data_IF_135187659444
#
_entry.id   IF_135187659444
#
_cell.length_a   1.000
_cell.length_b   1.000
_cell.length_c   1.000
_cell.angle_alpha   90.00
_cell.angle_beta   90.00
_cell.angle_gamma   90.00
#
_symmetry.space_group_name_H-M   'P 1'
#
loop_
_entity.id
_entity.type
_entity.pdbx_description
1 polymer ?
#
# COMPACT_ATOMS: atom_id res chain seq x y z
N UNK A 1 10.61 36.84 -13.16
CA UNK A 1 11.26 36.09 -13.66
C UNK A 1 11.79 35.29 -12.75
N UNK A 2 11.47 33.84 -12.77
CA UNK A 2 11.90 33.36 -11.72
C UNK A 2 12.70 31.93 -11.95
N UNK A 3 13.96 32.10 -11.92
CA UNK A 3 15.58 31.76 -12.70
C UNK A 3 14.97 30.01 -12.31
N UNK A 4 15.17 28.93 -13.33
CA UNK A 4 15.11 27.47 -12.46
C UNK A 4 15.73 27.16 -11.45
N UNK A 5 15.57 26.95 -10.05
CA UNK A 5 16.78 26.24 -9.48
C UNK A 5 16.69 24.82 -9.05
N UNK A 6 17.75 24.42 -9.57
CA UNK A 6 18.12 22.86 -9.14
C UNK A 6 18.77 23.00 -7.94
N UNK A 7 17.68 21.78 -6.74
CA UNK A 7 17.75 21.58 -5.43
C UNK A 7 19.09 20.30 -4.98
N UNK A 8 20.31 20.33 -5.08
CA UNK A 8 21.60 19.44 -4.81
C UNK A 8 21.61 19.43 -3.33
N UNK A 9 20.92 18.31 -3.10
CA UNK A 9 21.15 17.99 -1.31
C UNK A 9 22.17 16.58 -1.82
N UNK A 10 22.76 17.27 -0.99
CA UNK A 10 24.48 15.67 -0.80
C UNK A 10 24.21 15.35 0.61
N UNK A 11 22.79 14.75 0.58
CA UNK A 11 22.59 13.82 2.21
C UNK A 11 23.12 12.23 1.29
N UNK A 12 23.79 11.42 2.59
CA UNK A 12 23.61 10.18 2.49
C UNK A 12 22.04 9.75 2.35
N UNK A 13 21.28 9.55 1.20
CA UNK A 13 19.80 9.36 1.00
C UNK A 13 19.27 8.44 1.95
N UNK A 14 20.67 7.36 2.03
CA UNK A 14 19.92 6.28 2.93
C UNK A 14 19.14 5.36 2.11
N UNK A 15 18.73 4.96 1.02
CA UNK A 15 19.03 4.46 -0.17
C UNK A 15 19.20 3.41 -0.22
N UNK A 16 19.10 2.72 0.43
CA UNK A 16 19.10 1.01 -0.27
C UNK A 16 19.35 0.62 -0.97
N UNK A 17 19.92 -0.26 -2.07
CA UNK A 17 19.53 -0.75 -3.47
C UNK A 17 18.11 -1.53 -3.12
N UNK A 18 17.64 -0.97 -4.46
CA UNK A 18 16.07 -1.90 -4.47
C UNK A 18 15.94 -3.48 -4.33
N UNK A 19 17.35 -3.58 -4.04
CA UNK A 19 17.27 -5.43 -3.64
C UNK A 19 17.61 -5.45 -2.32
N UNK A 20 17.79 -4.61 -1.55
CA UNK A 20 18.00 -4.94 0.04
C UNK A 20 16.84 -5.04 0.53
N UNK A 21 16.76 -5.78 1.04
CA UNK A 21 15.56 -6.24 2.33
C UNK A 21 15.09 -4.98 3.37
N UNK A 22 15.60 -4.57 3.47
CA UNK A 22 15.19 -3.36 4.74
C UNK A 22 14.33 -2.27 4.10
N UNK A 23 13.87 -1.63 4.63
CA UNK A 23 12.54 -0.39 4.72
C UNK A 23 12.00 -0.87 3.41
N UNK A 24 11.47 -1.80 2.68
CA UNK A 24 10.84 -1.55 1.80
C UNK A 24 9.23 -1.67 2.10
N UNK A 25 8.46 -0.95 1.68
CA UNK A 25 6.94 -0.67 2.07
C UNK A 25 5.87 -1.32 0.71
N UNK A 26 5.34 -1.67 0.96
CA UNK A 26 4.07 -2.39 0.37
C UNK A 26 2.65 -2.08 0.20
N UNK A 27 2.13 -0.70 -0.13
CA UNK A 27 0.85 -0.45 -0.10
C UNK A 27 -0.47 -1.35 -0.93
N UNK A 28 -1.28 -1.60 -0.38
CA UNK A 28 -2.30 -2.34 -1.06
C UNK A 28 -3.71 -2.09 -0.85
N UNK A 29 -4.70 -1.87 -1.63
CA UNK A 29 -5.68 -1.54 -1.85
C UNK A 29 -6.69 -1.60 -2.85
N UNK A 30 -8.05 -1.06 -2.76
CA UNK A 30 -9.11 -1.23 -3.75
C UNK A 30 -8.86 -0.33 -4.93
N UNK A 31 -9.03 -0.75 -5.96
CA UNK A 31 -8.99 -0.10 -7.53
C UNK A 31 -10.02 -0.76 -8.44
N UNK A 32 -10.30 0.17 -9.26
CA UNK A 32 -11.16 -0.31 -10.22
C UNK A 32 -10.43 -1.75 -11.45
N UNK A 33 -9.20 -1.42 -11.58
CA UNK A 33 -8.00 -1.60 -12.43
C UNK A 33 -7.17 -2.83 -11.16
N UNK A 34 -6.70 -3.81 -11.32
CA UNK A 34 -5.61 -4.28 -10.55
C UNK A 34 -4.61 -4.13 -11.22
N UNK A 35 -3.53 -3.94 -10.44
CA UNK A 35 -2.45 -2.94 -10.77
C UNK A 35 -1.13 -3.95 -9.92
N UNK A 36 -0.21 -4.91 -10.60
CA UNK A 36 0.28 -5.30 -9.74
C UNK A 36 1.25 -4.56 -9.35
N UNK A 37 2.30 -5.54 -8.16
CA UNK A 37 3.58 -4.52 -7.44
C UNK A 37 3.94 -3.46 -8.25
N UNK A 38 4.17 -2.34 -8.12
CA UNK A 38 4.64 -1.22 -8.97
C UNK A 38 5.25 -0.38 -8.12
N UNK A 39 6.29 0.20 -8.28
CA UNK A 39 7.13 1.17 -7.40
C UNK A 39 6.28 2.67 -8.04
N UNK A 40 5.59 3.40 -7.18
CA UNK A 40 5.55 4.56 -7.03
C UNK A 40 6.43 5.54 -6.37
N UNK A 41 6.98 6.49 -7.20
CA UNK A 41 7.53 7.79 -6.76
C UNK A 41 7.24 9.29 -6.04
N UNK A 42 8.11 9.89 -5.89
CA UNK A 42 7.34 11.35 -6.11
C UNK A 42 7.10 12.26 -7.08
N UNK A 43 7.51 11.12 -8.27
CA UNK A 43 8.06 11.79 -9.65
C UNK A 43 6.11 11.41 -10.18
N UNK A 44 5.58 10.19 -9.75
CA UNK A 44 4.58 9.23 -10.19
C UNK A 44 3.59 10.11 -11.00
N UNK A 45 3.04 9.79 -11.55
CA UNK A 45 1.12 10.72 -12.09
C UNK A 45 0.08 9.91 -11.39
N UNK A 46 -0.23 10.60 -10.27
CA UNK A 46 -1.34 9.47 -9.62
C UNK A 46 -2.25 9.61 -10.57
N UNK A 47 -3.10 10.56 -11.25
CA UNK A 47 -3.99 10.69 -12.07
C UNK A 47 -4.11 9.78 -13.01
N UNK A 48 -2.59 9.60 -13.46
CA UNK A 48 -2.73 8.36 -14.84
C UNK A 48 -2.40 7.02 -14.30
N UNK A 49 -2.05 6.69 -12.63
CA UNK A 49 -2.02 6.05 -12.10
C UNK A 49 -3.49 5.05 -11.46
N UNK A 50 -4.09 6.13 -10.97
CA UNK A 50 -5.27 5.57 -10.36
C UNK A 50 -6.66 6.23 -10.44
N UNK A 51 -6.61 7.02 -11.81
CA UNK A 51 -7.38 8.41 -12.19
C UNK A 51 -7.61 8.99 -11.17
N UNK A 52 -8.56 10.37 -11.23
CA UNK A 52 -8.75 11.63 -10.74
C UNK A 52 -9.89 11.08 -9.70
N UNK A 53 -10.53 10.26 -9.24
CA UNK A 53 -11.82 10.17 -8.60
C UNK A 53 -10.86 10.21 -6.97
N UNK A 54 -11.52 10.45 -6.41
CA UNK A 54 -11.02 9.90 -4.50
C UNK A 54 -11.32 8.94 -4.25
N UNK A 55 -10.42 8.26 -3.72
CA UNK A 55 -10.60 7.17 -3.03
C UNK A 55 -9.48 6.76 -2.05
N UNK A 56 -9.77 6.26 -0.46
CA UNK A 56 -9.09 6.53 0.40
C UNK A 56 -7.28 5.67 -0.06
N UNK A 57 -7.14 4.53 -0.86
CA UNK A 57 -6.13 4.42 -1.46
C UNK A 57 -5.59 5.66 -1.89
N UNK A 58 -5.96 6.22 -2.66
CA UNK A 58 -5.38 8.04 -3.84
C UNK A 58 -5.23 8.37 -2.73
N UNK A 59 -5.57 8.97 -1.81
CA UNK A 59 -5.79 10.03 -0.63
C UNK A 59 -4.70 10.17 0.15
N UNK A 60 -4.29 8.08 0.94
CA UNK A 60 -2.97 7.41 1.47
C UNK A 60 -1.91 7.60 0.67
N UNK A 61 -2.04 7.06 -0.52
CA UNK A 61 -0.68 7.11 -1.43
C UNK A 61 -0.37 8.81 -1.57
N UNK A 62 -1.35 9.77 -1.77
CA UNK A 62 -0.59 10.84 -1.55
C UNK A 62 0.02 11.65 -0.60
N UNK A 63 -1.03 11.54 0.89
CA UNK A 63 -0.31 11.38 2.27
C UNK A 63 1.49 11.25 1.98
N UNK A 64 1.05 9.89 2.17
CA UNK A 64 2.54 9.29 1.85
C UNK A 64 4.02 10.18 1.12
N UNK A 65 3.20 10.69 -0.50
CA UNK A 65 4.22 11.15 -1.27
C UNK A 65 4.59 12.60 -0.29
N UNK A 66 2.97 13.25 0.09
CA UNK A 66 3.98 14.21 0.31
C UNK A 66 4.72 14.65 1.81
N UNK A 67 4.21 13.99 2.35
CA UNK A 67 5.42 13.25 3.96
C UNK A 67 6.63 12.61 3.87
N UNK A 68 6.92 11.90 2.44
CA UNK A 68 8.78 11.77 2.46
C UNK A 68 8.81 12.53 1.47
N UNK A 69 8.18 13.42 0.82
CA UNK A 69 8.81 14.35 -0.50
C UNK A 69 9.62 13.76 -1.35
N UNK A 70 10.61 14.57 -1.95
CA UNK A 70 11.72 14.51 -3.01
C UNK A 70 11.77 12.53 -2.95
N UNK A 71 12.36 11.96 -1.47
CA UNK A 71 12.88 10.87 -1.82
C UNK A 71 11.90 9.74 -1.10
N UNK A 72 10.38 9.65 -1.72
CA UNK A 72 9.46 8.95 -1.16
C UNK A 72 9.66 7.49 -2.73
N UNK A 73 9.45 6.56 -2.36
CA UNK A 73 9.11 5.32 -2.47
C UNK A 73 8.12 4.35 -1.86
N UNK A 74 7.54 4.11 -2.34
CA UNK A 74 6.76 2.70 -1.94
C UNK A 74 6.17 2.11 -2.78
N UNK A 75 6.35 0.79 -3.00
CA UNK A 75 5.27 -0.24 -3.99
C UNK A 75 3.90 0.02 -3.44
N UNK A 76 3.50 -0.01 -5.34
CA UNK A 76 1.74 0.26 -4.66
C UNK A 76 1.29 -1.33 -5.55
N UNK A 77 0.17 -1.82 -4.86
CA UNK A 77 -0.20 -3.21 -5.27
C UNK A 77 -1.95 -3.43 -5.46
N UNK A 78 -2.77 -3.50 -6.21
CA UNK A 78 -4.57 -3.42 -5.98
C UNK A 78 -4.60 -4.76 -6.10
N UNK A 79 -6.10 -4.62 -5.29
CA UNK A 79 -7.09 -5.65 -5.43
C UNK A 79 -8.50 -5.17 -6.66
N UNK A 80 -8.96 -5.74 -6.72
CA UNK A 80 -10.02 -4.96 -7.82
C UNK A 80 -11.45 -4.86 -7.00
N UNK A 81 -11.88 -3.72 -6.88
CA UNK A 81 -12.77 -3.47 -6.28
C UNK A 81 -14.05 -4.38 -6.83
N UNK A 82 -15.44 -5.01 -5.90
CA UNK A 82 -16.10 -5.54 -6.38
C UNK A 82 -17.26 -4.47 -7.14
N UNK A 83 -17.15 -4.41 -8.23
CA UNK A 83 -18.38 -3.12 -8.68
C UNK A 83 -19.45 -3.87 -8.48
N UNK A 84 -20.52 -2.63 -8.31
CA UNK A 84 -21.80 -3.57 -8.41
C UNK A 84 -22.26 -4.07 -9.92
N UNK A 85 -23.37 -5.24 -9.41
CA UNK A 85 -23.54 -5.78 -11.09
C UNK A 85 -24.00 -5.11 -11.95
N UNK A 86 -23.28 -5.18 -13.07
CA UNK A 86 -23.88 -4.66 -14.54
C UNK A 86 -22.32 -3.83 -14.97
N UNK A 87 -21.58 -4.05 -14.80
CA UNK A 87 -19.92 -3.61 -15.11
C UNK A 87 -19.34 -4.61 -15.07
N UNK A 88 -18.78 -4.90 -16.33
CA UNK A 88 -17.66 -5.99 -16.98
C UNK A 88 -15.99 -5.69 -16.21
N UNK A 89 -16.16 -7.20 -15.36
CA UNK A 89 -14.86 -6.98 -14.88
C UNK A 89 -13.30 -7.09 -15.79
N UNK A 90 -12.45 -5.98 -15.94
CA UNK A 90 -11.67 -6.14 -16.81
C UNK A 90 -10.80 -6.84 -16.23
N UNK A 91 -10.52 -7.80 -16.10
CA UNK A 91 -9.56 -8.92 -14.95
C UNK A 91 -7.99 -8.78 -16.52
N UNK A 92 -7.15 -7.84 -16.12
CA UNK A 92 -5.81 -8.71 -16.80
C UNK A 92 -5.45 -9.66 -16.60
N UNK A 93 -5.01 -10.46 -17.02
CA UNK A 93 -4.38 -11.58 -17.16
C UNK A 93 -3.52 -12.09 -15.85
N UNK A 94 -2.86 -11.20 -15.53
CA UNK A 94 -1.69 -11.64 -14.25
C UNK A 94 -1.95 -10.45 -13.06
N UNK A 95 -3.42 -10.79 -13.20
CA UNK A 95 -4.05 -9.98 -11.98
C UNK A 95 -4.60 -10.42 -10.71
N UNK A 96 -4.14 -10.69 -9.18
CA UNK A 96 -4.71 -11.35 -8.52
C UNK A 96 -6.29 -11.18 -8.04
N UNK A 97 -7.34 -11.37 -9.34
CA UNK A 97 -8.65 -11.77 -8.35
C UNK A 97 -8.04 -12.45 -7.11
N UNK A 98 -8.59 -11.41 -5.98
CA UNK A 98 -8.68 -11.85 -4.63
C UNK A 98 -8.32 -11.18 -3.17
N UNK A 99 -8.13 -11.85 -1.68
CA UNK A 99 -8.40 -10.72 -0.93
C UNK A 99 -6.79 -10.39 -0.92
N UNK A 100 -6.79 -9.12 -0.42
CA UNK A 100 -5.46 -8.38 0.06
C UNK A 100 -4.30 -9.22 0.62
N UNK A 101 -4.52 -10.16 1.14
CA UNK A 101 -3.65 -11.42 1.71
C UNK A 101 -2.96 -11.74 0.28
N UNK A 102 -3.93 -11.98 -0.77
CA UNK A 102 -3.22 -13.15 -1.75
C UNK A 102 -2.63 -11.95 -2.84
N UNK A 103 -2.92 -10.97 -2.44
CA UNK A 103 -2.51 -9.63 -3.05
C UNK A 103 -1.00 -9.66 -2.45
N UNK A 104 -0.81 -9.49 -1.25
CA UNK A 104 0.35 -9.56 -0.53
C UNK A 104 1.38 -10.57 -0.42
N UNK A 105 0.87 -12.22 -0.86
CA UNK A 105 1.38 -13.58 -0.80
C UNK A 105 1.92 -13.47 -2.48
N UNK A 106 1.30 -13.10 -3.69
CA UNK A 106 1.80 -12.52 -4.55
C UNK A 106 2.75 -11.62 -5.18
N UNK A 107 2.77 -10.62 -4.48
CA UNK A 107 3.68 -9.55 -4.20
C UNK A 107 5.31 -9.90 -3.85
N UNK A 108 5.11 -10.73 -2.91
CA UNK A 108 6.61 -11.38 -2.47
C UNK A 108 7.16 -11.87 -3.25
N UNK A 109 6.45 -12.10 -4.37
CA UNK A 109 7.60 -13.24 -5.84
C UNK A 109 8.32 -11.65 -6.06
N UNK A 110 7.98 -10.52 -6.47
CA UNK A 110 8.67 -9.49 -7.03
C UNK A 110 9.21 -8.72 -5.78
N UNK A 111 8.31 -8.51 -4.57
CA UNK A 111 9.17 -7.24 -3.55
C UNK A 111 9.01 -8.28 -2.10
N UNK A 112 10.65 -8.40 -1.69
CA UNK A 112 10.83 -8.16 -0.37
C UNK A 112 9.94 -7.43 0.75
N UNK A 113 8.90 -6.97 0.55
CA UNK A 113 8.32 -5.77 1.40
C UNK A 113 8.28 -6.65 3.01
N UNK A 114 9.01 -5.59 3.96
CA UNK A 114 8.97 -5.70 5.68
C UNK A 114 7.91 -5.03 6.15
N UNK A 115 7.11 -3.92 5.39
CA UNK A 115 5.62 -3.23 6.13
C UNK A 115 5.01 -3.64 4.78
N UNK A 116 3.65 -3.72 5.12
CA UNK A 116 2.27 -3.48 4.68
C UNK A 116 1.25 -2.97 4.85
N UNK A 117 1.30 -1.39 4.15
CA UNK A 117 -0.05 -0.75 5.00
C UNK A 117 -1.04 -1.22 3.67
N UNK A 118 -2.51 -1.92 4.62
CA UNK A 118 -3.76 -2.52 4.26
C UNK A 118 -4.60 -0.68 3.90
N UNK A 119 -4.79 -0.28 2.99
CA UNK A 119 -5.80 0.85 2.77
C UNK A 119 -7.21 0.34 2.39
N UNK A 120 -7.85 -0.68 3.50
CA UNK A 120 -9.25 -1.04 3.26
C UNK A 120 -9.84 0.03 4.67
N UNK A 121 -10.70 0.05 4.89
CA UNK A 121 -11.48 0.58 5.98
C UNK A 121 -12.20 -0.32 6.56
N UNK A 122 -12.68 0.31 8.27
CA UNK A 122 -12.99 -0.69 9.00
C UNK A 122 -12.38 -2.23 9.44
N UNK A 123 -11.03 -2.44 9.48
CA UNK A 123 -10.62 -3.54 9.84
C UNK A 123 -11.20 -4.12 11.04
N UNK A 124 -11.68 -5.41 10.92
CA UNK A 124 -12.23 -6.30 11.96
C UNK A 124 -11.46 -7.23 12.81
N UNK A 125 -11.72 -7.73 13.82
CA UNK A 125 -10.66 -8.65 14.04
C UNK A 125 -10.33 -9.69 13.29
N UNK A 126 -10.66 -9.90 12.35
CA UNK A 126 -11.23 -11.34 11.95
C UNK A 126 -9.62 -10.99 10.59
N UNK A 127 -9.71 -9.49 10.07
CA UNK A 127 -8.67 -8.90 9.09
C UNK A 127 -7.19 -8.57 10.14
N UNK A 128 -7.66 -8.70 11.20
CA UNK A 128 -6.39 -8.76 12.50
C UNK A 128 -6.01 -9.71 12.51
N UNK A 129 -6.24 -11.15 13.07
CA UNK A 129 -6.13 -12.30 12.80
C UNK A 129 -5.25 -12.18 11.79
N UNK A 130 -6.18 -12.46 10.44
CA UNK A 130 -5.74 -12.60 9.14
C UNK A 130 -3.73 -11.92 8.74
N UNK A 131 -3.73 -11.06 9.26
CA UNK A 131 -2.52 -10.17 9.26
C UNK A 131 -1.40 -10.83 9.93
N UNK A 132 -1.69 -11.35 11.23
CA UNK A 132 -0.96 -12.03 12.24
C UNK A 132 -0.48 -13.57 11.47
N UNK A 133 -1.87 -14.32 10.87
CA UNK A 133 -1.66 -15.78 10.36
C UNK A 133 -0.59 -15.15 9.32
N UNK A 134 -0.55 -14.01 8.34
CA UNK A 134 -0.34 -13.99 6.93
C UNK A 134 1.03 -13.49 7.41
N UNK A 135 1.62 -12.96 8.93
CA UNK A 135 2.72 -12.75 8.85
C UNK A 135 3.66 -13.92 9.37
N UNK A 136 3.04 -14.47 10.03
CA UNK A 136 3.78 -15.65 10.55
C UNK A 136 3.99 -16.71 9.37
N UNK A 137 3.24 -16.48 8.15
CA UNK A 137 3.58 -17.59 7.01
C UNK A 137 4.71 -17.39 6.69
N UNK A 138 4.87 -15.85 6.38
CA UNK A 138 5.91 -15.13 5.39
C UNK A 138 7.45 -15.03 6.57
N UNK A 139 6.81 -15.57 8.04
CA UNK A 139 8.24 -15.53 8.51
C UNK A 139 8.82 -16.74 8.35
N UNK A 140 7.93 -17.98 8.25
CA UNK A 140 8.14 -19.14 8.35
C UNK A 140 8.75 -19.75 6.88
N UNK A 141 8.35 -19.55 5.81
CA UNK A 141 8.40 -19.55 4.27
C UNK A 141 9.56 -18.68 3.55
N UNK A 142 9.71 -17.77 3.80
CA UNK A 142 10.67 -17.02 3.52
C UNK A 142 11.70 -16.16 4.39
N UNK A 143 11.64 -16.70 5.65
CA UNK A 143 12.74 -15.94 6.81
C UNK A 143 12.17 -14.25 7.06
N UNK A 144 11.26 -13.47 6.49
CA UNK A 144 10.92 -12.65 6.30
C UNK A 144 10.20 -11.87 7.65
N UNK A 145 10.92 -10.97 8.47
CA UNK A 145 9.77 -10.21 9.28
C UNK A 145 9.58 -8.97 8.31
N UNK A 146 8.26 -9.26 8.66
CA UNK A 146 6.74 -8.28 7.75
C UNK A 146 6.20 -7.70 9.15
N UNK A 147 5.65 -6.57 8.92
CA UNK A 147 4.87 -5.50 9.82
C UNK A 147 3.58 -5.63 8.92
N UNK A 148 2.63 -5.13 9.91
CA UNK A 148 1.51 -4.85 8.75
C UNK A 148 0.29 -3.24 9.77
N UNK A 149 0.24 -2.66 8.54
CA UNK A 149 -0.97 -1.81 9.13
C UNK A 149 -2.35 -1.44 8.93
N UNK A 150 -3.10 -1.82 9.40
CA UNK A 150 -4.63 -2.13 9.43
C UNK A 150 -5.04 -0.60 9.57
N UNK A 151 -6.58 -0.47 8.88
CA UNK A 151 -7.41 1.25 9.85
C UNK A 151 -7.98 0.34 10.63
N UNK A 152 -8.47 0.52 11.61
CA UNK A 152 -9.68 0.36 12.34
C UNK A 152 -10.56 1.74 12.05
N UNK A 153 -12.18 0.94 12.40
CA UNK A 153 -13.22 2.20 13.04
C UNK A 153 -12.64 3.04 14.12
N UNK A 154 -12.85 4.43 13.68
CA UNK A 154 -12.71 5.29 15.12
C UNK A 154 -13.87 5.39 15.78
N UNK A 155 -13.73 5.80 17.11
CA UNK A 155 -14.89 6.45 18.00
C UNK A 155 -15.49 6.69 17.47
N UNK A 156 -17.14 5.98 17.39
CA UNK A 156 -18.21 6.59 17.44
C UNK A 156 -18.81 7.08 18.39
N UNK A 157 -20.06 7.51 18.62
CA UNK A 157 -21.12 8.61 18.81
C UNK A 157 -20.84 8.62 20.43
N UNK A 158 -20.22 8.64 21.35
CA UNK A 158 -20.27 8.39 22.82
C UNK A 158 -19.33 7.44 23.50
N UNK A 159 -18.93 6.71 22.54
CA UNK A 159 -17.50 6.16 22.57
C UNK A 159 -16.08 6.94 23.04
N UNK A 160 -15.09 6.73 23.94
CA UNK A 160 -13.37 7.35 23.92
C UNK A 160 -12.50 5.98 23.77
N UNK A 161 -11.47 6.63 23.40
CA UNK A 161 -10.16 5.82 23.05
C UNK A 161 -9.40 5.51 24.25
N UNK A 162 -9.89 6.09 25.46
CA UNK A 162 -9.42 5.55 26.98
C UNK A 162 -9.95 4.11 26.98
N UNK A 163 -11.39 4.32 26.55
CA UNK A 163 -11.97 2.70 26.83
C UNK A 163 -11.97 1.87 26.09
N UNK A 164 -11.20 1.68 24.69
CA UNK A 164 -10.21 1.08 23.93
C UNK A 164 -8.86 0.56 24.30
N UNK A 165 -8.69 1.00 25.38
CA UNK A 165 -7.07 0.52 26.17
C UNK A 165 -7.02 -0.73 27.08
#
# INVERSE_FOLDING_TARGET
MTFPQVVINQLNTRQGGKRDIARTLLMVGEHTTIIPPTPVTAQTDLDTLLGTDASPLRNNLQAFLDNAGQSAMIWLATLQKTQPAGKAQTAQSDAVAGTWIDVVRTAQATVSAEGVVVVLNDATTDDINKAQQLREELINKYQRWTWFILAVRGCGTGEKWAEYV
#
